data_IF_840971988054
#
_entry.id   IF_840971988054
#
_cell.length_a   1.000
_cell.length_b   1.000
_cell.length_c   1.000
_cell.angle_alpha   90.00
_cell.angle_beta   90.00
_cell.angle_gamma   90.00
#
_symmetry.space_group_name_H-M   'P 1'
#
loop_
_entity.id
_entity.type
_entity.pdbx_description
1 polymer ?
#
# COMPACT_ATOMS: atom_id res chain seq x y z
N UNK A 1 10.75 -19.75 11.06
CA UNK A 1 9.46 -19.25 11.78
C UNK A 1 9.23 -18.96 13.11
N UNK A 2 9.82 -17.87 13.39
CA UNK A 2 10.19 -17.34 15.27
C UNK A 2 8.46 -17.65 15.51
N UNK A 3 8.27 -19.09 16.72
CA UNK A 3 7.38 -19.24 17.13
C UNK A 3 7.04 -18.35 18.10
N UNK A 4 5.41 -17.48 18.13
CA UNK A 4 5.50 -16.36 19.09
C UNK A 4 5.14 -17.09 20.38
N UNK A 5 5.27 -16.74 21.31
CA UNK A 5 5.46 -17.77 22.60
C UNK A 5 3.95 -17.31 23.50
N UNK A 6 3.45 -18.22 24.21
CA UNK A 6 2.28 -18.31 24.58
C UNK A 6 1.78 -16.79 25.51
N UNK A 7 1.17 -16.17 25.47
CA UNK A 7 0.61 -15.34 26.44
C UNK A 7 0.80 -16.09 27.88
N UNK A 8 1.68 -16.00 28.68
CA UNK A 8 1.51 -16.05 29.86
C UNK A 8 1.10 -14.94 31.16
N UNK A 9 0.06 -14.36 31.28
CA UNK A 9 -0.29 -13.01 32.07
C UNK A 9 -2.08 -13.40 32.45
N UNK A 10 -2.34 -12.52 33.00
CA UNK A 10 -3.71 -12.77 33.42
C UNK A 10 -5.01 -12.60 32.86
N UNK A 11 -5.15 -12.52 31.16
CA UNK A 11 -5.38 -11.75 30.42
C UNK A 11 -6.67 -12.50 29.97
N UNK A 12 -7.79 -13.39 30.71
CA UNK A 12 -9.10 -14.14 30.20
C UNK A 12 -9.98 -12.88 29.83
N UNK A 13 -9.34 -11.76 29.47
CA UNK A 13 -10.66 -10.09 29.73
C UNK A 13 -9.83 -9.32 29.19
N UNK A 14 -9.03 -9.52 28.03
CA UNK A 14 -8.29 -8.67 27.24
C UNK A 14 -9.14 -8.72 25.64
N UNK A 15 -9.60 -7.58 25.52
CA UNK A 15 -10.50 -6.34 24.21
C UNK A 15 -10.07 -6.22 23.31
N UNK A 16 -9.57 -6.00 22.20
CA UNK A 16 -9.38 -5.32 21.09
C UNK A 16 -9.90 -4.11 21.33
N UNK A 17 -9.05 -2.98 21.02
CA UNK A 17 -9.26 -1.74 21.05
C UNK A 17 -9.64 -0.86 20.35
N UNK A 18 -9.63 -1.95 19.00
CA UNK A 18 -10.01 -1.06 17.69
C UNK A 18 -11.98 -1.89 17.66
N UNK A 19 -12.22 -3.18 17.65
CA UNK A 19 -13.45 -3.54 17.15
C UNK A 19 -13.92 -3.90 18.78
N UNK A 20 -13.55 -3.97 19.97
CA UNK A 20 -13.75 -3.78 21.17
C UNK A 20 -14.65 -5.38 21.63
N UNK A 21 -14.22 -6.39 20.56
CA UNK A 21 -14.32 -7.71 20.71
C UNK A 21 -13.48 -8.47 21.47
N UNK A 22 -13.48 -9.46 22.58
CA UNK A 22 -13.02 -10.28 23.61
C UNK A 22 -12.06 -11.18 22.60
N UNK A 23 -11.13 -11.45 23.61
CA UNK A 23 -9.64 -12.71 22.72
C UNK A 23 -10.57 -14.03 22.57
N UNK A 24 -11.61 -13.91 23.15
CA UNK A 24 -12.08 -15.61 22.85
C UNK A 24 -13.26 -15.32 21.15
N UNK A 25 -13.55 -14.14 20.56
CA UNK A 25 -14.42 -13.95 19.69
C UNK A 25 -13.33 -13.65 18.31
N UNK A 26 -12.12 -13.00 18.72
CA UNK A 26 -11.54 -12.70 17.75
C UNK A 26 -9.71 -13.38 17.67
N UNK A 27 -9.50 -14.07 18.53
CA UNK A 27 -8.69 -15.08 18.88
C UNK A 27 -7.80 -14.38 19.29
N UNK A 28 -6.07 -14.61 18.61
CA UNK A 28 -4.84 -14.07 19.18
C UNK A 28 -4.92 -12.93 18.83
N UNK A 29 -4.09 -12.40 19.76
CA UNK A 29 -4.31 -10.79 20.34
C UNK A 29 -2.59 -10.32 20.28
N UNK A 30 -2.31 -9.49 19.52
CA UNK A 30 -0.67 -8.36 19.47
C UNK A 30 -1.12 -7.18 21.08
N UNK A 31 -0.20 -7.41 21.58
CA UNK A 31 0.18 -7.00 22.98
C UNK A 31 1.21 -5.42 22.29
N UNK A 32 0.64 -4.13 22.60
CA UNK A 32 1.41 -2.92 22.37
C UNK A 32 2.07 -2.36 23.39
N UNK A 33 2.50 -1.07 23.62
CA UNK A 33 2.56 -0.36 24.74
C UNK A 33 1.34 0.34 25.30
N UNK A 34 1.60 0.55 26.15
CA UNK A 34 0.25 0.99 27.42
C UNK A 34 -0.89 0.06 27.53
N UNK A 35 -0.85 -1.03 27.60
CA UNK A 35 -1.99 -1.93 27.53
C UNK A 35 -2.89 -2.07 26.64
N UNK A 36 -2.25 -1.32 25.30
CA UNK A 36 -3.62 -1.62 24.17
C UNK A 36 -3.13 -2.86 23.29
N UNK A 37 -4.36 -3.43 22.79
CA UNK A 37 -4.57 -4.81 22.36
C UNK A 37 -5.35 -4.77 20.88
N UNK A 38 -4.88 -5.45 19.73
CA UNK A 38 -4.95 -5.97 18.44
C UNK A 38 -5.31 -7.06 18.30
N UNK A 39 -6.16 -7.34 17.23
CA UNK A 39 -6.50 -8.63 16.67
C UNK A 39 -6.00 -8.52 15.25
N UNK A 40 -5.75 -9.78 14.72
CA UNK A 40 -5.33 -9.93 13.65
C UNK A 40 -6.20 -9.20 12.68
N UNK A 41 -7.56 -9.40 12.39
CA UNK A 41 -8.66 -8.96 11.28
C UNK A 41 -8.50 -6.92 11.48
N UNK A 42 -8.30 -7.01 12.93
CA UNK A 42 -7.97 -5.46 12.93
C UNK A 42 -6.54 -4.80 12.37
N UNK A 43 -5.75 -5.65 12.11
CA UNK A 43 -4.66 -5.12 11.32
C UNK A 43 -4.77 -5.23 10.31
N UNK A 44 -4.95 -6.60 9.69
CA UNK A 44 -5.69 -6.47 7.97
C UNK A 44 -6.46 -5.13 7.62
N UNK A 45 -7.78 -4.99 7.78
CA UNK A 45 -8.38 -3.88 8.20
C UNK A 45 -8.15 -2.42 8.10
N UNK A 46 -6.54 -2.57 9.50
CA UNK A 46 -6.55 -1.35 8.85
C UNK A 46 -5.04 -0.73 8.38
N UNK A 47 -4.72 -1.95 7.90
CA UNK A 47 -3.88 -1.91 6.81
C UNK A 47 -4.25 -1.68 5.35
N UNK A 48 -5.83 -2.62 4.67
CA UNK A 48 -6.39 -1.54 3.85
C UNK A 48 -6.82 -0.11 3.81
N UNK A 49 -7.29 0.23 4.67
CA UNK A 49 -7.52 1.69 4.99
C UNK A 49 -6.41 2.23 4.89
N UNK A 50 -5.35 2.14 5.31
CA UNK A 50 -4.00 2.63 4.77
C UNK A 50 -3.41 2.91 3.30
N UNK A 51 -3.60 1.45 2.88
CA UNK A 51 -3.59 1.33 1.12
C UNK A 51 -4.13 2.50 0.40
N UNK A 52 -5.70 1.94 0.81
CA UNK A 52 -6.23 2.96 -0.03
C UNK A 52 -6.39 4.56 0.19
N UNK A 53 -5.65 5.09 1.43
CA UNK A 53 -5.60 6.67 1.68
C UNK A 53 -4.31 6.36 1.19
N UNK A 54 -3.15 5.60 0.58
CA UNK A 54 -2.05 6.03 0.11
C UNK A 54 -2.22 5.84 -0.99
N UNK A 55 -2.78 4.75 -1.74
CA UNK A 55 -3.23 4.99 -3.41
C UNK A 55 -3.91 6.73 -3.36
N UNK A 56 -4.44 7.63 -2.98
CA UNK A 56 -4.16 8.90 -3.32
C UNK A 56 -2.72 9.76 -2.98
N UNK A 57 -2.17 9.43 -2.31
CA UNK A 57 -0.39 9.63 -2.25
C UNK A 57 0.55 9.25 -3.20
N UNK A 58 0.37 8.16 -3.62
CA UNK A 58 1.08 7.52 -4.65
C UNK A 58 1.06 8.28 -6.06
N UNK A 59 1.66 9.26 -6.24
CA UNK A 59 2.48 9.84 -7.22
C UNK A 59 2.48 8.89 -7.78
N UNK A 60 1.86 8.40 -9.53
CA UNK A 60 1.73 7.48 -10.15
C UNK A 60 3.39 7.15 -10.38
N UNK A 61 4.16 5.72 -9.90
CA UNK A 61 5.25 5.73 -9.80
C UNK A 61 5.85 6.41 -11.18
N UNK A 62 6.64 7.40 -11.78
CA UNK A 62 7.41 7.71 -12.95
C UNK A 62 7.37 6.57 -13.78
N UNK A 63 7.34 4.99 -13.79
CA UNK A 63 7.70 4.17 -14.61
C UNK A 63 6.93 4.22 -15.85
N UNK A 64 5.82 4.93 -15.29
CA UNK A 64 5.06 4.75 -16.90
C UNK A 64 5.14 6.11 -17.88
N UNK A 65 6.14 6.82 -17.63
CA UNK A 65 6.41 7.72 -18.54
C UNK A 65 7.31 7.13 -19.99
N UNK A 66 6.53 7.38 -21.00
CA UNK A 66 7.33 6.63 -21.68
C UNK A 66 8.44 7.17 -22.46
N UNK A 67 9.42 5.81 -23.00
CA UNK A 67 11.08 6.72 -23.53
C UNK A 67 10.88 7.31 -24.59
N UNK A 68 11.71 8.47 -24.98
CA UNK A 68 11.51 9.29 -26.06
C UNK A 68 11.57 8.06 -27.22
N UNK A 69 11.83 7.10 -27.41
CA UNK A 69 11.57 5.96 -28.90
C UNK A 69 10.32 5.52 -29.03
N UNK A 70 9.22 5.50 -27.42
CA UNK A 70 8.16 5.09 -27.01
C UNK A 70 6.79 6.25 -27.56
N UNK A 71 7.43 7.60 -26.98
CA UNK A 71 7.24 8.86 -27.65
C UNK A 71 7.46 9.11 -28.86
N UNK A 72 8.10 8.80 -29.27
CA UNK A 72 8.23 9.29 -30.86
C UNK A 72 7.58 8.12 -31.59
N UNK A 73 7.22 7.10 -31.58
CA UNK A 73 6.47 6.09 -32.07
C UNK A 73 4.89 6.50 -31.89
N UNK A 74 4.61 7.08 -30.58
CA UNK A 74 3.22 7.07 -30.67
C UNK A 74 3.00 8.75 -31.73
N UNK A 75 4.06 9.14 -31.55
CA UNK A 75 3.70 10.66 -32.45
C UNK A 75 3.61 10.66 -34.26
N UNK A 76 4.45 9.09 -34.20
CA UNK A 76 4.17 8.85 -35.77
C UNK A 76 2.95 8.19 -36.20
N UNK A 77 1.85 7.64 -35.22
CA UNK A 77 0.52 7.85 -35.45
C UNK A 77 -0.16 8.65 -35.47
N UNK A 78 0.02 9.81 -35.59
CA UNK A 78 -0.49 11.36 -35.30
C UNK A 78 -0.47 12.36 -35.93
N UNK A 79 1.15 12.27 -36.38
CA UNK A 79 1.82 13.09 -37.23
C UNK A 79 2.54 12.23 -38.05
N UNK A 80 2.19 12.93 -39.64
CA UNK A 80 2.47 12.28 -40.42
C UNK A 80 3.80 13.14 -40.81
N UNK A 81 5.16 12.68 -41.46
CA UNK A 81 6.62 13.25 -41.78
C UNK A 81 7.18 13.78 -40.53
N UNK A 82 7.79 15.16 -40.68
CA UNK A 82 8.62 15.64 -39.60
C UNK A 82 9.42 14.84 -38.56
N UNK A 83 10.08 14.19 -38.70
CA UNK A 83 11.05 13.57 -38.28
C UNK A 83 11.69 14.43 -36.69
N UNK A 84 12.29 15.88 -37.83
CA UNK A 84 13.24 16.64 -36.76
C UNK A 84 12.62 16.62 -35.42
N UNK A 85 10.98 17.49 -35.65
CA UNK A 85 10.21 18.01 -34.78
C UNK A 85 9.83 16.86 -33.70
N UNK A 86 9.66 15.79 -34.48
CA UNK A 86 9.16 14.69 -33.10
C UNK A 86 10.73 13.94 -32.37
N UNK A 87 11.85 14.14 -32.64
CA UNK A 87 13.01 13.64 -32.47
C UNK A 87 12.97 14.61 -31.25
N UNK A 88 13.23 15.83 -31.30
CA UNK A 88 13.32 17.34 -30.20
C UNK A 88 12.05 17.10 -29.03
N UNK A 89 10.93 17.17 -29.45
CA UNK A 89 9.83 16.61 -28.70
C UNK A 89 10.15 15.32 -27.67
N UNK A 90 10.52 14.44 -28.23
CA UNK A 90 10.27 12.55 -27.96
C UNK A 90 11.87 13.37 -26.12
N UNK A 91 12.85 14.42 -26.37
CA UNK A 91 14.21 14.51 -25.92
C UNK A 91 14.04 15.45 -24.53
N UNK A 92 12.87 16.39 -24.99
CA UNK A 92 12.44 17.94 -24.30
C UNK A 92 11.72 17.43 -22.67
N UNK A 93 12.13 16.44 -22.37
CA UNK A 93 11.22 16.22 -21.18
C UNK A 93 11.98 16.26 -19.83
#
# INVERSE_FOLDING_TARGET
MPKLPPPQGPKRRANCSFCRKSYRVVGPLVEGPKNVFICEKCIGQSADMLRSAGSLSETDPLDDFPTPSQLKRKLDEYIIGQDDVKAVLSVLV
#
